data_IF_342227866517
#
_entry.id   IF_342227866517
#
_cell.length_a   1.000
_cell.length_b   1.000
_cell.length_c   1.000
_cell.angle_alpha   90.00
_cell.angle_beta   90.00
_cell.angle_gamma   90.00
#
_symmetry.space_group_name_H-M   'P 1'
#
loop_
_entity.id
_entity.type
_entity.pdbx_description
1 polymer ?
#
# COMPACT_ATOMS: atom_id res chain seq x y z
N UNK A 1 -9.40 -5.93 16.87
CA UNK A 1 -9.73 -4.96 16.18
C UNK A 1 -10.63 -5.07 14.78
N UNK A 2 -12.11 -4.18 15.32
CA UNK A 2 -13.15 -3.80 14.31
C UNK A 2 -13.00 -3.38 12.96
N UNK A 3 -13.81 -3.41 11.89
CA UNK A 3 -13.78 -3.25 10.73
C UNK A 3 -13.16 -1.88 10.24
N UNK A 4 -13.57 -0.82 11.29
CA UNK A 4 -13.85 0.67 11.32
C UNK A 4 -12.40 0.74 11.82
N UNK A 5 -11.23 0.38 12.86
CA UNK A 5 -10.48 0.75 13.07
C UNK A 5 -9.56 -0.04 11.92
N UNK A 6 -9.98 -1.28 11.42
CA UNK A 6 -8.90 -1.94 10.42
C UNK A 6 -8.73 -1.01 9.03
N UNK A 7 -10.17 -0.39 8.82
CA UNK A 7 -10.41 1.04 7.14
C UNK A 7 -9.51 2.17 8.01
N UNK A 8 -9.80 2.63 8.97
CA UNK A 8 -9.26 3.60 9.14
C UNK A 8 -7.49 3.71 9.12
N UNK A 9 -6.54 2.41 10.02
CA UNK A 9 -5.35 2.52 10.01
C UNK A 9 -4.87 1.63 8.42
N UNK A 10 -5.54 1.41 8.19
CA UNK A 10 -5.53 0.72 6.30
C UNK A 10 -5.05 1.96 5.48
N UNK A 11 -6.64 2.87 5.92
CA UNK A 11 -6.70 3.95 4.59
C UNK A 11 -5.58 5.05 5.11
N UNK A 12 -4.95 5.56 6.54
CA UNK A 12 -3.83 6.23 6.43
C UNK A 12 -2.41 5.48 6.20
N UNK A 13 -2.44 4.51 5.05
CA UNK A 13 -1.12 4.00 4.55
C UNK A 13 -1.31 4.44 2.62
N UNK A 14 -2.54 4.12 2.82
CA UNK A 14 -2.75 4.92 1.13
C UNK A 14 -1.85 5.94 0.42
N UNK A 15 -1.71 6.96 1.03
CA UNK A 15 -1.35 8.30 0.55
C UNK A 15 0.03 7.92 0.72
N UNK A 16 0.69 7.18 1.44
CA UNK A 16 2.18 6.95 1.52
C UNK A 16 2.70 5.54 0.31
N UNK A 17 1.65 4.81 -0.07
CA UNK A 17 1.94 3.83 -1.09
C UNK A 17 1.83 4.13 -2.41
N UNK A 18 0.52 5.18 -2.71
CA UNK A 18 0.53 6.50 -3.77
C UNK A 18 1.52 6.99 -4.02
N UNK A 19 2.68 7.66 -3.31
CA UNK A 19 3.57 8.39 -3.08
C UNK A 19 4.36 7.43 -3.51
N UNK A 20 4.85 6.16 -3.12
CA UNK A 20 5.98 5.42 -3.99
C UNK A 20 5.42 4.99 -5.11
N UNK A 21 4.28 4.59 -5.83
CA UNK A 21 4.34 4.05 -7.02
C UNK A 21 4.17 5.11 -7.75
N UNK A 22 3.70 6.78 -7.73
CA UNK A 22 3.87 7.69 -8.19
C UNK A 22 5.20 8.37 -8.74
N UNK A 23 6.26 8.50 -7.73
CA UNK A 23 7.44 8.24 -7.84
C UNK A 23 8.04 7.46 -9.02
N UNK A 24 7.36 6.76 -9.23
CA UNK A 24 8.28 5.08 -10.10
C UNK A 24 7.91 5.53 -11.54
N UNK A 25 6.12 5.74 -11.60
CA UNK A 25 5.53 5.63 -12.54
C UNK A 25 4.79 6.86 -12.90
N UNK A 26 4.75 7.89 -12.72
CA UNK A 26 3.96 9.30 -12.36
C UNK A 26 2.75 9.16 -11.95
N UNK A 27 1.65 9.99 -11.71
CA UNK A 27 0.57 9.83 -11.35
C UNK A 27 -0.44 9.74 -11.83
N UNK A 28 -0.38 9.80 -13.29
CA UNK A 28 -1.29 9.84 -14.58
C UNK A 28 -0.54 9.08 -15.52
N UNK A 29 -0.83 8.26 -16.57
CA UNK A 29 -0.65 7.65 -17.40
C UNK A 29 -0.82 8.50 -18.82
N UNK A 30 0.56 8.87 -19.56
CA UNK A 30 0.87 9.37 -20.56
C UNK A 30 0.94 8.54 -21.59
N UNK A 31 0.68 7.06 -21.80
CA UNK A 31 0.55 6.11 -22.91
C UNK A 31 -0.85 6.79 -23.85
N UNK A 32 -0.85 6.91 -25.06
CA UNK A 32 -1.86 6.96 -25.96
C UNK A 32 -2.77 5.59 -26.43
N UNK A 33 -1.92 4.56 -26.75
CA UNK A 33 -2.75 3.93 -26.75
C UNK A 33 -2.91 2.57 -25.64
N UNK A 34 -3.94 1.88 -25.94
CA UNK A 34 -3.84 0.55 -24.90
C UNK A 34 -3.11 -0.18 -24.12
N UNK A 35 -2.23 -0.75 -25.05
CA UNK A 35 -1.19 -1.40 -24.56
C UNK A 35 -0.68 -0.81 -23.51
N UNK A 36 -0.03 0.32 -23.80
CA UNK A 36 0.82 1.16 -22.65
C UNK A 36 0.18 1.68 -21.67
N UNK A 37 -1.22 1.88 -21.53
CA UNK A 37 -2.30 2.26 -20.75
C UNK A 37 -2.19 1.05 -19.61
N UNK A 38 -2.51 -0.44 -20.48
CA UNK A 38 -2.47 -1.48 -19.64
C UNK A 38 -1.19 -1.97 -18.72
N UNK A 39 -0.01 -1.78 -19.54
CA UNK A 39 1.35 -2.18 -18.52
C UNK A 39 1.84 -1.12 -17.86
N UNK A 40 0.87 0.21 -18.05
CA UNK A 40 1.01 1.16 -17.03
C UNK A 40 0.38 1.20 -15.29
N UNK A 41 -0.95 0.70 -15.67
CA UNK A 41 -1.83 0.40 -15.11
C UNK A 41 -0.81 -0.96 -13.91
N UNK A 42 -0.88 -2.08 -14.73
CA UNK A 42 -0.26 -2.95 -14.00
C UNK A 42 0.79 -2.84 -13.16
N UNK A 43 1.75 -2.17 -13.83
CA UNK A 43 2.89 -1.81 -13.23
C UNK A 43 3.42 -0.70 -11.85
N UNK A 44 2.13 0.15 -12.19
CA UNK A 44 1.58 0.99 -10.98
C UNK A 44 0.85 0.15 -9.61
N UNK A 45 -0.11 -0.97 -9.95
CA UNK A 45 -0.79 -1.31 -9.32
C UNK A 45 0.06 -2.52 -8.79
N UNK A 46 1.25 -3.17 -8.99
CA UNK A 46 2.39 -3.74 -8.64
C UNK A 46 2.71 -3.09 -7.73
N UNK A 47 3.69 -1.75 -7.98
CA UNK A 47 4.42 -1.14 -6.93
C UNK A 47 3.61 -0.79 -5.57
N UNK A 48 2.16 -0.14 -5.75
CA UNK A 48 1.42 0.10 -4.70
C UNK A 48 0.88 -1.25 -3.96
N UNK A 49 0.52 -1.84 -4.06
CA UNK A 49 -0.15 -3.24 -3.54
C UNK A 49 1.29 -3.62 -3.12
N UNK A 50 2.21 -3.90 -3.42
CA UNK A 50 3.53 -4.29 -2.84
C UNK A 50 4.26 -3.74 -1.61
N UNK A 51 4.06 -2.04 -2.04
CA UNK A 51 3.97 -1.44 -1.06
C UNK A 51 3.06 -1.24 0.23
N UNK A 52 1.61 -1.14 -0.19
CA UNK A 52 0.66 -1.23 1.05
C UNK A 52 0.84 -2.70 1.51
N UNK A 53 1.26 -3.78 0.85
CA UNK A 53 1.15 -5.03 1.50
C UNK A 53 2.35 -5.43 2.63
N UNK A 54 4.01 -4.63 2.39
CA UNK A 54 4.74 -4.04 3.29
C UNK A 54 4.20 -2.82 4.61
N UNK A 55 3.68 -2.14 4.19
CA UNK A 55 3.26 -1.06 5.55
C UNK A 55 2.79 -1.99 6.20
N UNK A 56 1.21 -2.55 5.82
CA UNK A 56 0.55 -3.37 6.40
C UNK A 56 1.14 -4.13 7.35
N UNK A 57 2.08 -5.03 6.79
CA UNK A 57 2.93 -6.27 7.60
C UNK A 57 3.37 -5.15 8.91
N UNK A 58 4.22 -3.90 8.54
CA UNK A 58 5.18 -3.36 9.30
C UNK A 58 4.09 -2.96 10.64
N UNK A 59 3.01 -2.37 10.15
CA UNK A 59 1.89 -2.05 10.64
C UNK A 59 0.99 -2.39 11.90
N UNK A 60 0.52 -3.93 11.08
CA UNK A 60 0.67 -5.01 11.80
C UNK A 60 1.55 -5.70 13.15
N UNK A 61 2.83 -5.62 13.06
CA UNK A 61 3.95 -5.98 13.91
C UNK A 61 3.75 -4.83 14.94
N UNK A 62 3.55 -3.51 14.82
CA UNK A 62 3.22 -2.94 16.20
C UNK A 62 2.69 -2.89 16.98
N UNK A 63 1.25 -3.98 16.69
CA UNK A 63 0.00 -4.15 17.46
C UNK A 63 0.55 -5.28 18.22
N UNK A 64 1.13 -4.75 19.43
CA UNK A 64 1.41 -6.04 20.74
C UNK A 64 0.85 -7.15 20.37
N UNK A 65 0.94 -8.35 20.42
CA UNK A 65 0.62 -9.52 20.73
C UNK A 65 0.63 -9.47 21.81
N UNK A 66 -1.31 -9.71 22.24
CA UNK A 66 -1.77 -9.91 23.31
C UNK A 66 -1.72 -11.26 24.31
N UNK A 67 -0.90 -12.14 23.44
CA UNK A 67 -0.54 -13.77 24.10
C UNK A 67 0.95 -13.41 24.12
N UNK A 68 1.88 -13.02 24.31
CA UNK A 68 3.06 -13.33 23.95
C UNK A 68 3.98 -12.18 24.73
N UNK A 69 3.80 -11.42 25.33
CA UNK A 69 4.10 -10.26 26.29
C UNK A 69 5.46 -10.02 26.43
N UNK A 70 6.17 -10.00 24.65
CA UNK A 70 8.08 -9.74 24.74
C UNK A 70 7.31 -7.81 24.72
N UNK A 71 7.89 -6.78 25.94
CA UNK A 71 8.05 -5.78 26.13
C UNK A 71 9.64 -6.28 26.05
N UNK A 72 10.89 -5.67 25.34
CA UNK A 72 12.21 -6.30 24.97
C UNK A 72 13.25 -6.72 24.02
#
# INVERSE_FOLDING_TARGET
>A
MTNQEYSERRNALIPIAVKFANKRYGATCLGKDEATRLEWVDNWNRLYHGKMDRLWKEEAAKTPCEVCGRLG
#
